data_IF_609878302654
#
_entry.id   IF_609878302654
#
_cell.length_a   1.000
_cell.length_b   1.000
_cell.length_c   1.000
_cell.angle_alpha   90.00
_cell.angle_beta   90.00
_cell.angle_gamma   90.00
#
_symmetry.space_group_name_H-M   'P 1'
#
loop_
_entity.id
_entity.type
_entity.pdbx_description
1 polymer ?
#
# COMPACT_ATOMS: atom_id res chain seq x y z
N UNK A 1 9.98 11.10 11.47
CA UNK A 1 9.50 11.71 11.00
C UNK A 1 8.20 10.91 10.08
N UNK A 2 7.29 10.66 10.47
CA UNK A 2 6.63 9.76 9.44
C UNK A 2 5.16 10.82 8.75
N UNK A 3 4.93 10.81 7.42
CA UNK A 3 3.85 11.57 6.66
C UNK A 3 3.45 10.98 5.56
N UNK A 4 2.23 10.78 5.37
CA UNK A 4 1.53 10.32 4.16
C UNK A 4 1.44 11.27 3.33
N UNK A 5 1.84 10.83 1.92
CA UNK A 5 2.42 11.65 0.25
C UNK A 5 1.26 11.28 -0.62
N UNK A 6 0.42 11.82 -1.26
CA UNK A 6 0.14 11.39 -2.54
C UNK A 6 0.24 12.21 -3.82
N UNK A 7 0.83 11.34 -5.14
CA UNK A 7 1.41 12.00 -5.69
C UNK A 7 0.28 11.72 -7.37
N UNK A 8 0.26 12.45 -7.96
CA UNK A 8 -0.40 11.83 -9.46
C UNK A 8 0.57 12.13 -10.58
N UNK A 9 0.27 10.70 -11.35
CA UNK A 9 1.36 10.36 -12.50
C UNK A 9 0.22 10.03 -13.70
N UNK A 10 1.27 10.17 -14.74
CA UNK A 10 0.23 9.24 -16.31
C UNK A 10 0.89 7.93 -16.12
N UNK A 11 0.07 7.06 -16.61
CA UNK A 11 0.09 5.91 -16.68
C UNK A 11 1.07 5.22 -16.81
N UNK A 12 2.08 6.04 -18.48
CA UNK A 12 3.52 5.99 -18.54
C UNK A 12 4.44 5.91 -17.66
N UNK A 13 4.18 6.40 -16.95
CA UNK A 13 4.86 6.85 -15.55
C UNK A 13 5.01 6.12 -14.14
N UNK A 14 3.97 5.17 -14.38
CA UNK A 14 4.12 4.59 -12.95
C UNK A 14 4.92 3.75 -12.57
N UNK A 15 5.60 3.43 -13.23
CA UNK A 15 6.80 2.43 -12.94
C UNK A 15 8.20 3.12 -12.92
N UNK A 16 8.37 4.72 -13.11
CA UNK A 16 9.29 5.65 -13.15
C UNK A 16 9.84 6.15 -12.01
N UNK A 17 10.48 5.31 -11.35
CA UNK A 17 10.78 5.78 -9.90
C UNK A 17 11.93 6.87 -9.53
N UNK A 18 12.41 7.47 -10.68
CA UNK A 18 13.00 8.56 -10.66
C UNK A 18 12.29 9.90 -10.61
N UNK A 19 10.88 9.97 -11.15
CA UNK A 19 9.79 10.72 -11.48
C UNK A 19 9.40 11.04 -9.92
N UNK A 20 8.93 9.25 -9.22
CA UNK A 20 8.09 9.19 -8.39
C UNK A 20 8.85 10.10 -7.29
N UNK A 21 9.94 9.84 -6.95
CA UNK A 21 11.13 10.32 -6.12
C UNK A 21 10.98 11.72 -5.97
N UNK A 22 10.81 12.33 -6.87
CA UNK A 22 11.05 13.70 -7.80
C UNK A 22 9.75 14.18 -6.59
N UNK A 23 8.85 13.39 -7.26
CA UNK A 23 7.27 14.23 -6.81
C UNK A 23 7.03 14.37 -5.40
N UNK A 24 7.65 12.98 -4.53
CA UNK A 24 7.55 13.05 -2.88
C UNK A 24 8.50 14.57 -2.80
N UNK A 25 9.34 14.32 -3.09
CA UNK A 25 10.13 15.34 -2.75
C UNK A 25 9.86 16.85 -2.79
N UNK A 26 9.11 16.90 -3.93
CA UNK A 26 8.43 18.50 -4.26
C UNK A 26 6.84 18.30 -3.21
N UNK A 27 6.29 17.12 -2.85
CA UNK A 27 5.05 17.04 -1.68
C UNK A 27 5.31 17.37 -0.52
N UNK A 28 6.67 17.41 -0.34
CA UNK A 28 7.76 17.12 1.31
C UNK A 28 7.85 18.68 1.32
N UNK A 29 8.12 19.58 0.59
CA UNK A 29 8.74 20.76 0.28
C UNK A 29 7.32 21.45 0.62
N UNK A 30 6.32 21.30 -0.10
CA UNK A 30 5.13 21.95 -0.05
C UNK A 30 3.97 22.05 1.48
N UNK A 31 4.91 20.74 2.08
CA UNK A 31 4.56 20.75 3.43
C UNK A 31 5.32 21.50 4.41
N UNK A 32 6.20 22.11 4.09
CA UNK A 32 7.33 22.38 4.55
C UNK A 32 8.45 21.63 5.58
N UNK A 33 8.44 20.64 5.03
CA UNK A 33 9.28 19.02 5.50
C UNK A 33 10.63 19.48 4.86
N UNK A 34 11.56 20.21 5.27
CA UNK A 34 13.10 19.98 4.98
C UNK A 34 13.75 18.62 5.36
N UNK A 35 14.28 17.58 4.34
CA UNK A 35 14.79 16.28 4.30
C UNK A 35 15.79 16.47 3.76
N UNK A 36 16.98 15.84 4.00
CA UNK A 36 18.46 15.24 3.68
C UNK A 36 17.97 14.38 2.51
N UNK A 37 18.44 14.18 1.15
CA UNK A 37 17.53 12.97 0.60
C UNK A 37 17.68 11.50 0.77
N UNK A 38 18.56 11.18 1.96
CA UNK A 38 19.33 9.71 2.10
C UNK A 38 18.68 9.77 3.41
N UNK A 39 17.98 10.42 4.22
CA UNK A 39 16.95 10.41 5.42
C UNK A 39 15.62 9.84 5.14
N UNK A 40 15.12 10.16 4.16
CA UNK A 40 14.09 9.38 3.33
C UNK A 40 13.62 8.47 2.88
N UNK A 41 13.01 7.55 3.39
CA UNK A 41 12.52 5.92 3.17
C UNK A 41 10.61 6.26 2.69
N UNK A 42 10.90 6.25 1.53
CA UNK A 42 9.25 5.69 1.25
C UNK A 42 8.78 4.62 1.22
N UNK A 43 7.47 4.49 1.55
CA UNK A 43 7.05 3.00 1.65
C UNK A 43 5.27 2.95 0.24
N UNK A 44 5.38 2.50 -0.51
CA UNK A 44 3.95 2.36 -1.35
C UNK A 44 3.03 1.88 -0.05
N UNK A 45 2.06 2.47 -0.41
CA UNK A 45 0.45 2.20 0.09
C UNK A 45 -0.19 1.46 -0.97
N UNK A 46 -0.61 2.50 -1.42
CA UNK A 46 -2.11 2.29 -1.94
C UNK A 46 -1.68 2.87 -3.53
N UNK A 47 -2.69 2.07 -4.32
CA UNK A 47 -2.66 2.73 -5.95
C UNK A 47 -4.30 3.47 -5.99
N UNK A 48 -4.36 4.20 -6.98
CA UNK A 48 -5.90 4.54 -7.04
C UNK A 48 -5.46 5.42 -8.61
N UNK A 49 -6.75 4.50 -9.45
CA UNK A 49 -6.91 5.25 -11.11
C UNK A 49 -8.10 5.71 -11.09
N UNK A 50 -7.49 7.21 -11.44
CA UNK A 50 -8.77 8.53 -11.94
C UNK A 50 -9.05 8.55 -13.50
N UNK A 51 -10.15 8.46 -13.62
CA UNK A 51 -11.10 7.98 -15.16
C UNK A 51 -11.36 9.50 -15.43
N UNK A 52 -11.57 10.27 -14.84
CA UNK A 52 -12.75 11.25 -14.66
C UNK A 52 -11.94 12.38 -16.08
N UNK A 53 -12.52 13.05 -16.28
CA UNK A 53 -12.50 14.06 -17.15
C UNK A 53 -11.56 13.89 -18.65
N UNK A 54 -11.99 12.04 -18.71
CA UNK A 54 -11.00 12.19 -20.67
C UNK A 54 -10.09 11.72 -20.26
N UNK A 55 -9.17 11.56 -19.32
CA UNK A 55 -7.99 11.79 -18.93
C UNK A 55 -7.55 10.51 -17.70
N UNK A 56 -6.69 9.45 -17.91
CA UNK A 56 -6.41 8.75 -17.25
C UNK A 56 -5.40 9.28 -16.02
N UNK A 57 -6.05 9.26 -14.84
CA UNK A 57 -4.35 9.76 -14.30
C UNK A 57 -4.10 8.61 -12.86
N UNK A 58 -3.14 8.09 -12.58
CA UNK A 58 -2.60 7.20 -11.59
C UNK A 58 -2.43 8.13 -10.22
N UNK A 59 -3.20 7.53 -9.27
CA UNK A 59 -2.65 8.13 -7.72
C UNK A 59 -1.96 7.45 -7.32
N UNK A 60 -0.52 7.47 -6.14
CA UNK A 60 -0.27 6.74 -5.35
C UNK A 60 0.10 7.43 -4.21
N UNK A 61 -0.26 6.19 -3.23
CA UNK A 61 -0.27 6.88 -1.95
C UNK A 61 1.04 6.25 -1.34
N UNK A 62 2.21 7.24 -0.66
CA UNK A 62 2.76 6.75 -0.38
C UNK A 62 3.40 6.96 1.10
N UNK A 63 3.49 6.26 2.29
CA UNK A 63 4.40 6.42 3.41
C UNK A 63 5.74 6.74 3.73
N UNK A 64 5.85 7.78 3.80
CA UNK A 64 7.22 8.38 4.08
C UNK A 64 7.70 8.34 5.42
N UNK A 65 8.77 7.98 5.80
CA UNK A 65 9.37 8.24 7.17
C UNK A 65 10.95 8.97 7.05
N UNK A 66 10.94 9.90 7.75
CA UNK A 66 11.86 11.07 7.45
C UNK A 66 12.73 10.75 8.78
N UNK A 67 14.66 10.24 8.39
CA UNK A 67 15.52 10.12 9.72
C UNK A 67 15.03 8.65 10.77
N UNK A 68 13.61 8.46 10.04
CA UNK A 68 13.24 6.80 10.65
C UNK A 68 13.37 5.96 9.98
N UNK A 69 13.52 4.78 10.28
CA UNK A 69 13.46 3.57 9.42
C UNK A 69 12.30 2.84 9.80
N UNK A 70 11.12 2.24 8.57
CA UNK A 70 10.10 1.86 8.26
C UNK A 70 10.12 0.36 9.44
N UNK A 71 9.45 0.63 10.77
CA UNK A 71 9.22 -0.19 11.27
C UNK A 71 8.18 -1.45 10.77
N UNK A 72 8.99 -2.03 10.44
CA UNK A 72 8.24 -3.58 9.05
C UNK A 72 7.04 -3.91 10.27
N UNK A 73 6.07 -4.03 10.12
CA UNK A 73 4.87 -4.59 10.16
C UNK A 73 5.05 -6.01 10.58
N UNK A 74 5.07 -6.41 11.47
CA UNK A 74 5.43 -7.64 10.88
C UNK A 74 4.58 -8.84 10.47
N UNK A 75 4.71 -8.91 9.35
CA UNK A 75 3.63 -10.13 8.78
C UNK A 75 3.11 -11.01 9.28
N UNK A 76 1.87 -10.53 10.00
CA UNK A 76 0.48 -11.27 10.54
C UNK A 76 0.71 -12.95 9.92
N UNK A 77 1.49 -13.79 10.82
CA UNK A 77 0.97 -15.27 9.98
C UNK A 77 0.50 -15.61 10.92
N UNK A 78 -1.26 -15.56 10.95
CA UNK A 78 -2.02 -16.69 11.56
C UNK A 78 -1.74 -17.95 11.48
N UNK A 79 -2.07 -18.40 12.47
CA UNK A 79 -1.57 -19.77 13.20
C UNK A 79 -2.94 -20.42 13.25
N UNK A 80 -3.17 -21.45 12.04
CA UNK A 80 -4.50 -22.19 12.41
C UNK A 80 -4.45 -24.21 12.63
N UNK A 81 -5.44 -24.34 13.71
CA UNK A 81 -5.04 -25.53 14.15
C UNK A 81 -4.85 -26.75 12.83
N UNK A 82 -4.54 -27.83 13.16
CA UNK A 82 -4.82 -28.67 11.53
C UNK A 82 -6.45 -29.14 11.82
N UNK A 83 -7.09 -29.09 10.54
CA UNK A 83 -8.23 -30.17 10.44
C UNK A 83 -7.76 -31.39 10.94
N UNK A 84 -9.26 -32.26 11.33
CA UNK A 84 -9.00 -33.59 12.07
C UNK A 84 -9.65 -34.34 11.28
N UNK A 85 -10.39 -33.69 10.20
CA UNK A 85 -10.52 -34.64 8.78
C UNK A 85 -12.03 -35.05 9.29
N UNK A 86 -12.75 -34.67 10.31
CA UNK A 86 -13.89 -35.51 11.01
C UNK A 86 -15.44 -34.57 10.52
N UNK A 87 -15.33 -33.45 9.94
CA UNK A 87 -16.12 -32.47 9.24
C UNK A 87 -15.55 -32.04 8.00
N UNK A 88 -16.68 -32.40 7.31
CA UNK A 88 -16.04 -31.60 5.24
C UNK A 88 -17.22 -30.58 5.18
N UNK A 89 -16.76 -29.82 5.06
CA UNK A 89 -17.50 -27.95 4.90
C UNK A 89 -16.78 -27.50 3.03
N UNK A 90 -17.91 -27.32 2.31
CA UNK A 90 -17.75 -26.61 1.57
C UNK A 90 -17.94 -25.31 1.23
N UNK A 91 -17.56 -24.35 0.71
CA UNK A 91 -17.39 -23.19 0.53
C UNK A 91 -17.52 -22.61 -0.92
N UNK A 92 -18.90 -22.58 -1.36
CA UNK A 92 -19.05 -22.06 -3.21
C UNK A 92 -18.51 -20.42 -2.89
N UNK A 93 -17.60 -20.03 -3.56
CA UNK A 93 -16.91 -18.21 -3.87
C UNK A 93 -16.11 -17.94 -2.98
N UNK A 94 -15.57 -16.66 -3.64
CA UNK A 94 -13.83 -16.22 -2.87
C UNK A 94 -14.16 -14.85 -2.85
N UNK A 95 -15.56 -14.38 -2.71
CA UNK A 95 -15.76 -13.12 -2.34
C UNK A 95 -16.00 -12.92 -0.42
N UNK A 96 -15.83 -11.38 0.25
CA UNK A 96 -16.21 -11.47 1.39
C UNK A 96 -16.79 -12.66 2.62
N UNK A 97 -18.39 -12.70 2.27
CA UNK A 97 -18.61 -13.52 2.93
C UNK A 97 -17.96 -15.17 2.80
N UNK A 98 -17.49 -15.37 1.77
CA UNK A 98 -17.02 -17.02 1.58
C UNK A 98 -15.40 -16.96 2.33
N UNK A 99 -14.32 -15.77 1.92
CA UNK A 99 -13.51 -15.82 2.87
C UNK A 99 -13.54 -15.75 4.46
N UNK A 100 -14.65 -14.99 4.73
CA UNK A 100 -15.31 -14.98 6.42
C UNK A 100 -15.47 -16.39 6.97
N UNK A 101 -16.19 -17.19 6.08
CA UNK A 101 -16.90 -18.23 6.90
C UNK A 101 -15.61 -19.40 6.79
N UNK A 102 -14.51 -19.47 5.87
CA UNK A 102 -13.19 -20.12 5.98
C UNK A 102 -12.77 -20.07 6.91
N UNK A 103 -12.48 -18.37 7.09
CA UNK A 103 -11.92 -18.17 8.49
C UNK A 103 -12.51 -18.55 9.98
N UNK A 104 -13.47 -18.56 9.82
CA UNK A 104 -14.33 -18.90 11.02
C UNK A 104 -14.41 -20.32 11.69
N UNK A 105 -14.12 -20.86 10.03
CA UNK A 105 -14.47 -22.89 10.49
C UNK A 105 -12.51 -22.67 10.56
N UNK A 106 -11.88 -22.18 10.36
CA UNK A 106 -10.57 -22.37 10.88
C UNK A 106 -10.57 -22.76 12.28
#
# INVERSE_FOLDING_TARGET
MTTDISITVKPNDEKNTALIDAEIARALEKKGISAKKGDITSVFVKKSIDARHGQIKILLRYKVYIGEKPNGDGEFLPTWKKADGKRRIVIVGSGPAGLYAAFRLL
#
